data_IF_154535519171
#
_entry.id   IF_154535519171
#
_cell.length_a   1.000
_cell.length_b   1.000
_cell.length_c   1.000
_cell.angle_alpha   90.00
_cell.angle_beta   90.00
_cell.angle_gamma   90.00
#
_symmetry.space_group_name_H-M   'P 1'
#
loop_
_entity.id
_entity.type
_entity.pdbx_description
1 polymer ?
#
# COMPACT_ATOMS: atom_id res chain seq x y z
N UNK A 1 -6.61 -9.56 9.43
CA UNK A 1 -5.81 -9.36 8.68
C UNK A 1 -5.12 -7.96 8.74
N UNK A 2 -5.00 -7.01 8.74
CA UNK A 2 -4.64 -5.51 9.67
C UNK A 2 -3.47 -5.56 10.41
N UNK A 3 -4.33 -6.19 12.31
CA UNK A 3 -2.79 -6.29 13.11
C UNK A 3 -2.21 -7.36 12.28
N UNK A 4 -2.17 -8.41 11.38
CA UNK A 4 -1.49 -9.50 11.01
C UNK A 4 -0.06 -8.87 10.45
N UNK A 5 -0.63 -7.81 9.69
CA UNK A 5 -0.01 -6.83 8.76
C UNK A 5 1.07 -5.67 9.36
N UNK A 6 0.14 -5.21 10.08
CA UNK A 6 1.08 -4.43 10.76
C UNK A 6 2.14 -4.75 12.18
N UNK A 7 1.89 -5.92 12.44
CA UNK A 7 2.87 -7.22 12.93
C UNK A 7 4.04 -7.78 12.21
N UNK A 8 3.73 -7.54 10.97
CA UNK A 8 4.78 -7.89 10.14
C UNK A 8 5.33 -7.23 9.47
N UNK A 9 5.36 -5.77 9.62
CA UNK A 9 6.02 -4.59 9.10
C UNK A 9 7.12 -4.12 9.55
N UNK A 10 7.55 -4.70 11.05
CA UNK A 10 9.21 -4.03 11.54
C UNK A 10 9.90 -5.64 10.54
N UNK A 11 9.09 -6.93 10.11
CA UNK A 11 10.12 -7.73 9.42
C UNK A 11 9.96 -7.47 8.15
N UNK A 12 9.22 -7.04 7.69
CA UNK A 12 8.69 -6.90 6.09
C UNK A 12 10.12 -6.66 5.18
N UNK A 13 10.92 -5.29 5.72
CA UNK A 13 12.20 -5.29 4.60
C UNK A 13 12.90 -5.71 4.45
N UNK A 14 12.74 -6.58 6.16
CA UNK A 14 13.91 -7.79 6.32
C UNK A 14 14.02 -9.03 4.63
N UNK A 15 12.84 -9.30 5.07
CA UNK A 15 11.97 -10.33 4.02
C UNK A 15 11.81 -10.25 2.42
N UNK A 16 11.50 -8.98 2.31
CA UNK A 16 11.47 -8.54 0.86
C UNK A 16 12.61 -8.01 0.20
N UNK A 17 14.12 -8.01 1.01
CA UNK A 17 15.15 -7.55 0.65
C UNK A 17 15.21 -6.38 0.07
N UNK A 18 14.17 -5.50 -0.08
CA UNK A 18 13.93 -3.99 -0.86
C UNK A 18 14.90 -3.04 -0.35
N UNK A 19 15.64 -2.17 -1.11
CA UNK A 19 15.91 -1.11 -0.76
C UNK A 19 16.28 -0.06 -1.69
N UNK A 20 16.06 1.35 -1.71
CA UNK A 20 15.77 2.24 -2.24
C UNK A 20 17.04 2.26 -3.34
N UNK A 21 17.82 2.12 -2.89
CA UNK A 21 19.64 1.98 -3.26
C UNK A 21 19.22 1.04 -4.88
N UNK A 22 19.05 -0.37 -4.06
CA UNK A 22 18.50 -1.42 -5.32
C UNK A 22 17.82 -0.61 -6.53
N UNK A 23 17.33 0.36 -6.53
CA UNK A 23 16.20 1.26 -7.78
C UNK A 23 16.98 2.36 -8.17
N UNK A 24 17.63 2.21 -7.71
CA UNK A 24 19.06 3.57 -8.31
C UNK A 24 18.90 4.92 -7.21
N UNK A 25 18.24 4.82 -6.31
CA UNK A 25 18.06 5.80 -5.28
C UNK A 25 19.24 6.74 -4.76
N UNK A 26 19.80 7.70 -5.17
CA UNK A 26 20.57 7.93 -4.37
C UNK A 26 20.65 9.07 -3.42
N UNK A 27 21.35 9.64 -2.48
CA UNK A 27 21.44 9.98 -1.58
C UNK A 27 20.91 11.68 -2.05
N UNK A 28 22.18 11.81 -3.16
CA UNK A 28 21.74 13.27 -4.02
C UNK A 28 20.49 13.50 -4.73
N UNK A 29 19.31 12.62 -4.45
CA UNK A 29 18.07 12.34 -4.69
C UNK A 29 17.05 12.57 -3.32
N UNK A 30 17.57 12.16 -2.44
CA UNK A 30 16.88 12.48 -1.07
C UNK A 30 16.48 13.76 -0.22
N UNK A 31 15.31 14.07 -0.24
CA UNK A 31 15.11 15.22 0.48
C UNK A 31 14.36 14.88 1.56
N UNK A 32 15.88 15.06 2.25
CA UNK A 32 15.18 15.06 4.14
C UNK A 32 14.45 15.63 4.73
N UNK A 33 13.90 15.75 5.98
CA UNK A 33 12.93 16.09 6.44
C UNK A 33 13.11 17.82 6.79
N UNK A 34 13.96 17.90 6.40
CA UNK A 34 14.38 19.46 6.92
C UNK A 34 14.64 20.41 5.27
N UNK A 35 13.95 19.67 4.40
CA UNK A 35 14.68 20.41 2.35
C UNK A 35 13.35 21.49 2.75
N UNK A 36 14.43 22.31 1.80
CA UNK A 36 13.44 23.30 1.81
C UNK A 36 13.11 23.01 -0.54
N UNK A 37 12.45 21.89 -0.34
CA UNK A 37 12.10 21.87 -1.45
C UNK A 37 10.57 21.27 -1.72
N UNK A 38 10.03 22.00 -3.16
CA UNK A 38 8.58 21.95 -2.79
C UNK A 38 7.38 20.96 -3.02
N UNK A 39 8.34 19.63 -3.26
CA UNK A 39 7.86 18.55 -3.27
C UNK A 39 8.41 17.80 -2.00
N UNK A 40 8.97 18.02 -0.99
CA UNK A 40 9.12 17.92 0.16
C UNK A 40 8.01 18.29 1.25
N UNK A 41 7.96 19.90 0.91
CA UNK A 41 6.59 20.74 1.59
C UNK A 41 5.06 20.08 0.90
N UNK A 42 4.62 19.71 0.08
CA UNK A 42 3.68 19.20 -0.60
C UNK A 42 3.70 17.90 0.35
N UNK A 43 4.62 16.61 0.00
CA UNK A 43 4.44 15.41 1.28
C UNK A 43 4.05 15.34 2.58
N UNK A 44 4.79 16.91 3.17
CA UNK A 44 4.74 17.12 4.52
C UNK A 44 3.62 17.33 4.81
N UNK A 45 2.62 18.16 3.83
CA UNK A 45 1.38 18.44 3.96
C UNK A 45 0.13 16.99 3.56
N UNK A 46 0.48 17.10 2.75
CA UNK A 46 -0.49 15.39 2.47
C UNK A 46 -0.42 14.28 3.82
N UNK A 47 1.41 14.15 3.87
CA UNK A 47 1.08 13.82 5.66
C UNK A 47 0.31 13.56 6.60
N UNK A 48 0.36 15.51 7.07
CA UNK A 48 -0.34 15.88 7.91
C UNK A 48 -2.44 15.33 7.82
N UNK A 49 -2.46 14.82 6.90
CA UNK A 49 -3.93 14.12 6.49
C UNK A 49 -4.04 13.18 7.04
N UNK A 50 -3.05 12.12 7.72
CA UNK A 50 -3.02 10.93 7.95
C UNK A 50 -2.00 11.06 9.53
N UNK A 51 -1.81 11.60 9.63
CA UNK A 51 -1.44 12.17 11.22
C UNK A 51 0.45 12.22 11.17
N UNK A 52 1.05 12.00 11.94
CA UNK A 52 2.56 12.52 12.42
C UNK A 52 3.30 11.03 11.52
N UNK A 53 3.75 11.46 10.86
CA UNK A 53 4.53 10.36 9.61
C UNK A 53 6.21 10.21 9.23
N UNK A 54 7.08 9.51 10.00
CA UNK A 54 8.44 9.77 9.26
C UNK A 54 8.44 8.90 8.18
N UNK A 55 9.04 9.61 7.16
CA UNK A 55 9.12 9.10 5.80
C UNK A 55 10.49 9.96 5.13
N UNK A 56 11.39 9.08 4.22
CA UNK A 56 12.10 9.67 3.41
C UNK A 56 11.57 10.01 1.93
N UNK A 57 12.02 11.03 1.36
CA UNK A 57 11.46 11.12 0.11
C UNK A 57 12.59 11.12 -1.33
N UNK A 58 12.30 10.41 -2.04
CA UNK A 58 13.15 10.27 -2.88
C UNK A 58 12.47 10.91 -4.26
N UNK A 59 13.50 11.20 -4.75
CA UNK A 59 13.12 12.35 -6.05
C UNK A 59 13.52 12.09 -7.32
N UNK A 60 13.20 11.93 -8.70
CA UNK A 60 13.81 11.60 -10.18
C UNK A 60 14.10 10.23 -10.27
N UNK A 61 14.14 9.14 -9.55
CA UNK A 61 14.49 7.96 -9.53
C UNK A 61 14.07 6.86 -10.57
N UNK A 62 15.28 6.75 -11.13
CA UNK A 62 15.44 6.66 -12.82
C UNK A 62 14.43 4.91 -13.01
N UNK A 63 14.63 4.44 -12.10
CA UNK A 63 14.06 3.00 -12.26
C UNK A 63 12.34 2.55 -12.20
N UNK A 64 11.91 3.94 -11.97
CA UNK A 64 10.51 4.07 -11.47
C UNK A 64 9.47 4.73 -12.95
N UNK A 65 8.42 4.32 -12.87
CA UNK A 65 7.99 4.67 -13.86
C UNK A 65 6.21 5.46 -13.63
N UNK A 66 6.63 5.12 -12.06
CA UNK A 66 5.16 5.15 -10.99
C UNK A 66 5.39 5.63 -10.06
N UNK A 67 4.97 6.07 -8.98
CA UNK A 67 5.30 6.69 -7.24
C UNK A 67 5.21 5.13 -6.77
N UNK A 68 6.11 5.00 -5.82
CA UNK A 68 6.47 3.42 -5.27
C UNK A 68 6.21 3.39 -3.28
N UNK A 69 6.33 2.83 -2.98
CA UNK A 69 6.86 3.39 -1.27
C UNK A 69 7.66 1.68 -1.13
N UNK A 70 8.84 2.30 -0.38
CA UNK A 70 9.60 0.54 -0.23
C UNK A 70 9.35 1.10 1.43
N UNK A 71 8.83 -0.26 1.97
CA UNK A 71 8.83 -0.52 3.44
C UNK A 71 10.11 -0.23 3.89
N UNK A 72 10.34 0.67 5.57
CA UNK A 72 11.72 0.56 6.28
C UNK A 72 11.32 1.25 7.02
N UNK A 73 12.46 2.00 7.97
CA UNK A 73 12.54 2.48 8.93
C UNK A 73 13.26 3.31 8.87
N UNK A 74 12.54 5.02 8.49
CA UNK A 74 11.63 5.18 7.79
C UNK A 74 11.38 4.84 7.07
N UNK A 75 10.05 4.64 6.12
CA UNK A 75 9.11 4.24 4.89
C UNK A 75 10.00 5.00 3.98
N UNK A 76 10.51 4.81 2.87
CA UNK A 76 10.87 5.71 1.82
C UNK A 76 9.81 5.01 0.45
N UNK A 77 9.25 7.13 0.40
CA UNK A 77 9.03 7.19 -1.15
C UNK A 77 9.28 7.33 -1.95
N UNK A 78 9.22 7.03 -3.07
CA UNK A 78 10.12 7.56 -4.55
C UNK A 78 9.45 7.64 -5.73
N UNK A 79 9.57 9.18 -6.04
CA UNK A 79 9.15 9.47 -7.49
C UNK A 79 9.60 8.98 -8.56
N UNK A 80 8.87 9.10 -9.62
CA UNK A 80 9.57 8.42 -11.12
C UNK A 80 10.14 10.16 -11.58
N UNK A 81 11.13 10.19 -11.94
CA UNK A 81 11.10 11.28 -13.34
C UNK A 81 10.09 11.46 -13.95
N UNK A 82 9.84 12.84 -13.98
CA UNK A 82 8.60 13.79 -14.92
C UNK A 82 7.58 13.73 -13.89
N UNK A 83 8.17 13.07 -12.53
CA UNK A 83 6.51 13.32 -11.70
C UNK A 83 6.13 15.05 -11.75
N UNK A 84 6.96 15.95 -11.82
CA UNK A 84 7.03 17.35 -11.56
C UNK A 84 5.91 17.50 -12.83
N UNK A 85 5.88 17.18 -13.89
CA UNK A 85 5.04 17.60 -15.27
C UNK A 85 3.65 17.04 -14.67
N UNK A 86 3.20 16.15 -13.80
CA UNK A 86 1.96 15.85 -13.35
C UNK A 86 1.41 17.61 -12.83
N UNK A 87 -0.16 17.83 -12.66
CA UNK A 87 -0.52 18.93 -12.56
C UNK A 87 -0.55 19.03 -10.77
N UNK A 88 -0.47 19.75 -10.25
CA UNK A 88 -0.23 19.77 -8.49
C UNK A 88 -1.24 18.94 -7.76
N UNK A 89 -2.74 19.26 -8.47
CA UNK A 89 -3.48 17.88 -7.84
C UNK A 89 -2.97 16.24 -8.42
N UNK A 90 -2.57 16.27 -9.34
CA UNK A 90 -2.62 14.53 -9.68
C UNK A 90 -1.08 14.11 -8.55
N UNK A 91 -0.04 15.33 -8.77
CA UNK A 91 1.15 15.30 -7.74
C UNK A 91 0.28 14.72 -6.37
N UNK A 92 -0.36 15.38 -5.87
CA UNK A 92 -1.01 14.96 -4.54
C UNK A 92 -1.62 13.84 -4.20
N UNK A 93 -2.28 13.37 -5.58
CA UNK A 93 -2.90 12.02 -5.68
C UNK A 93 -2.00 11.24 -5.35
N UNK A 94 -1.02 10.99 -6.67
CA UNK A 94 0.32 9.94 -6.35
C UNK A 94 0.92 9.89 -5.12
N UNK A 95 1.35 11.03 -4.15
CA UNK A 95 1.69 11.51 -2.56
C UNK A 95 0.60 10.86 -1.48
N UNK A 96 -0.31 11.00 -1.50
CA UNK A 96 -1.64 11.00 -0.68
C UNK A 96 -1.66 9.36 -1.00
N UNK A 97 -2.30 8.76 -1.83
CA UNK A 97 -1.82 6.93 -1.91
C UNK A 97 -0.91 5.88 -1.50
N UNK A 98 0.15 6.65 -1.95
CA UNK A 98 1.63 6.21 -1.13
C UNK A 98 1.02 6.65 0.26
N UNK A 99 1.54 7.70 1.00
CA UNK A 99 0.55 7.92 2.55
C UNK A 99 -0.24 7.69 3.02
N UNK A 100 -1.14 6.94 2.43
CA UNK A 100 -2.42 6.19 2.86
C UNK A 100 -2.08 4.42 3.29
N UNK A 101 -0.84 3.76 2.27
CA UNK A 101 -0.38 2.64 2.32
C UNK A 101 -0.17 2.66 3.89
N UNK A 102 0.91 3.55 3.86
CA UNK A 102 2.01 4.05 5.38
C UNK A 102 1.20 3.96 6.23
N UNK A 103 -0.10 4.46 6.29
CA UNK A 103 -1.09 5.11 7.40
C UNK A 103 -1.68 4.04 7.89
N UNK A 104 -1.94 2.77 6.81
CA UNK A 104 -2.56 1.17 6.98
C UNK A 104 -1.30 0.61 7.18
N UNK A 105 -0.87 0.78 7.69
CA UNK A 105 0.39 -0.31 8.10
C UNK A 105 0.87 -1.32 7.05
N UNK A 106 0.44 -1.11 5.47
CA UNK A 106 0.92 -2.08 4.64
C UNK A 106 1.86 -1.40 3.76
N UNK A 107 2.76 -0.76 3.53
CA UNK A 107 3.18 -0.32 2.30
C UNK A 107 3.98 -1.84 1.63
N UNK A 108 4.45 -2.76 2.32
CA UNK A 108 4.63 -3.80 1.95
C UNK A 108 4.08 -5.08 0.91
N UNK A 109 2.56 -4.44 1.15
CA UNK A 109 1.68 -5.78 0.10
C UNK A 109 1.41 -5.84 -0.79
N UNK A 110 1.68 -4.74 -1.52
CA UNK A 110 1.75 -4.69 -3.29
C UNK A 110 3.23 -5.16 -3.74
N UNK A 111 4.47 -5.25 -2.92
CA UNK A 111 5.67 -5.96 -3.01
C UNK A 111 5.60 -7.60 -2.66
N UNK A 112 4.82 -7.96 -2.29
CA UNK A 112 4.62 -9.39 -2.11
C UNK A 112 3.55 -10.32 -3.41
N UNK A 113 4.21 -11.38 -3.95
CA UNK A 113 2.91 -12.08 -4.96
C UNK A 113 1.88 -12.52 -3.77
N UNK A 114 0.98 -13.01 -4.23
CA UNK A 114 -0.18 -13.45 -4.14
C UNK A 114 0.29 -14.89 -3.28
N UNK A 115 0.83 -16.16 -3.74
CA UNK A 115 1.39 -16.80 -3.18
C UNK A 115 2.21 -16.74 -1.60
N UNK A 116 3.09 -15.62 -2.06
CA UNK A 116 4.25 -15.23 -0.63
C UNK A 116 3.03 -14.60 0.21
N UNK A 117 2.41 -13.70 -0.15
CA UNK A 117 1.22 -12.69 0.75
C UNK A 117 0.48 -14.10 1.52
N UNK A 118 -0.25 -15.16 1.08
CA UNK A 118 -0.72 -16.29 1.45
C UNK A 118 0.21 -17.01 3.17
N UNK A 119 1.52 -17.23 2.22
CA UNK A 119 2.45 -17.86 2.98
C UNK A 119 2.59 -16.91 4.44
N UNK A 120 2.73 -15.42 4.10
CA UNK A 120 3.31 -14.76 5.11
C UNK A 120 2.00 -14.30 5.93
N UNK A 121 0.50 -14.55 5.51
CA UNK A 121 -0.35 -14.40 6.46
C UNK A 121 -0.51 -15.94 7.46
N UNK A 122 -0.70 -16.51 6.81
CA UNK A 122 -0.81 -18.12 7.38
C UNK A 122 0.62 -18.94 8.14
N UNK A 123 1.48 -18.02 7.39
CA UNK A 123 3.04 -18.36 8.24
C UNK A 123 2.84 -17.59 9.47
N UNK A 124 2.85 -16.52 9.43
CA UNK A 124 2.63 -16.12 10.46
C UNK A 124 1.63 -16.09 12.22
N UNK A 125 0.43 -16.99 11.89
CA UNK A 125 -0.34 -17.47 12.68
C UNK A 125 0.09 -18.77 13.25
N UNK A 126 0.60 -19.86 11.97
CA UNK A 126 1.70 -20.16 13.09
C UNK A 126 2.67 -20.48 13.38
N UNK A 127 3.22 -19.14 13.69
CA UNK A 127 4.66 -18.93 14.41
C UNK A 127 4.33 -18.28 15.61
N UNK A 128 2.89 -17.42 15.55
CA UNK A 128 2.56 -17.17 16.82
C UNK A 128 1.49 -18.46 17.83
N UNK A 129 1.00 -19.08 17.12
CA UNK A 129 0.50 -20.26 18.08
C UNK A 129 0.34 -21.84 16.64
N UNK A 130 1.66 -22.45 17.19
CA UNK A 130 1.71 -23.62 16.84
C UNK A 130 0.49 -24.65 16.62
N UNK A 131 0.06 -25.19 15.74
CA UNK A 131 -1.08 -25.97 15.16
C UNK A 131 -2.54 -25.18 15.21
N UNK A 132 -2.84 -24.05 15.60
CA UNK A 132 -3.57 -22.79 15.36
C UNK A 132 -4.93 -23.75 14.35
N UNK A 133 -4.48 -23.91 13.23
CA UNK A 133 -5.13 -24.37 12.37
C UNK A 133 -5.83 -25.76 12.64
N UNK A 134 -5.40 -26.42 13.48
CA UNK A 134 -5.81 -28.30 13.61
C UNK A 134 -5.60 -28.99 12.37
N UNK A 135 -4.88 -28.89 11.46
CA UNK A 135 -4.50 -29.30 10.30
C UNK A 135 -5.74 -28.96 9.40
N UNK A 136 -6.47 -28.04 9.85
CA UNK A 136 -7.44 -27.80 8.23
C UNK A 136 -7.36 -26.85 7.37
N UNK A 137 -6.06 -26.23 7.46
CA UNK A 137 -5.64 -25.60 5.95
C UNK A 137 -5.96 -25.82 5.08
N UNK A 138 -6.73 -25.91 3.81
CA UNK A 138 -6.79 -26.25 2.49
C UNK A 138 -5.06 -26.28 1.72
N UNK A 139 -4.72 -26.79 1.65
CA UNK A 139 -3.49 -27.10 0.49
C UNK A 139 -2.88 -25.64 -0.34
N UNK A 140 -3.87 -25.04 -0.95
CA UNK A 140 -3.50 -23.67 -1.12
C UNK A 140 -2.73 -22.99 -0.81
N UNK A 141 -3.15 -22.89 1.01
CA UNK A 141 -2.89 -22.01 2.18
C UNK A 141 -1.50 -22.67 2.74
N UNK A 142 -1.68 -24.12 2.91
CA UNK A 142 -0.87 -24.58 3.83
C UNK A 142 0.64 -25.09 3.08
N UNK A 143 0.53 -25.28 2.08
CA UNK A 143 1.85 -25.34 1.57
C UNK A 143 2.91 -23.86 1.67
N UNK A 144 1.91 -23.02 0.91
CA UNK A 144 2.67 -21.82 0.94
C UNK A 144 2.79 -21.18 2.36
N UNK A 145 2.29 -21.37 3.81
CA UNK A 145 2.60 -21.22 4.78
C UNK A 145 3.60 -21.83 5.85
N UNK A 146 3.63 -22.87 5.34
CA UNK A 146 4.94 -23.70 5.43
C UNK A 146 6.58 -23.50 4.93
N UNK A 147 6.32 -22.80 3.67
CA UNK A 147 7.33 -22.27 3.07
C UNK A 147 7.99 -21.00 3.88
N UNK A 148 7.04 -20.67 4.67
CA UNK A 148 7.26 -18.98 4.97
C UNK A 148 7.35 -19.31 6.34
N UNK A 149 6.71 -19.98 7.12
CA UNK A 149 7.03 -20.06 8.84
C UNK A 149 8.49 -19.75 9.45
N UNK A 150 9.03 -20.86 9.40
CA UNK A 150 10.57 -21.04 9.64
C UNK A 150 11.01 -19.54 9.25
N UNK A 151 11.08 -18.85 8.33
CA UNK A 151 11.53 -17.78 7.52
C UNK A 151 11.09 -16.65 8.33
N UNK A 152 9.95 -16.48 9.16
CA UNK A 152 8.78 -15.35 9.53
C UNK A 152 9.82 -15.90 11.73
N UNK A 153 9.33 -17.23 12.05
CA UNK A 153 10.09 -17.40 13.07
C UNK A 153 10.95 -17.21 13.37
N UNK A 154 12.47 -17.33 12.86
CA UNK A 154 13.65 -16.51 12.64
C UNK A 154 13.86 -15.07 12.59
N UNK A 155 13.14 -14.33 11.78
CA UNK A 155 12.55 -12.89 11.84
C UNK A 155 12.22 -12.17 12.72
N UNK A 156 11.08 -12.41 12.97
CA UNK A 156 10.35 -12.01 14.22
C UNK A 156 10.87 -12.00 15.56
N UNK A 157 10.28 -10.68 16.62
CA UNK A 157 11.01 -10.15 17.88
C UNK A 157 9.95 -11.07 18.65
N UNK A 158 10.31 -11.55 20.02
CA UNK A 158 9.33 -12.17 21.12
C UNK A 158 7.90 -11.51 21.26
N UNK A 159 7.95 -10.08 21.02
CA UNK A 159 7.11 -9.44 20.96
C UNK A 159 5.84 -9.62 20.18
N UNK A 160 6.84 -9.46 18.82
CA UNK A 160 5.70 -9.74 17.58
C UNK A 160 4.91 -11.35 17.75
N UNK A 161 5.58 -11.87 18.06
CA UNK A 161 5.46 -13.73 18.72
C UNK A 161 4.18 -14.14 19.24
N UNK A 162 4.03 -13.35 20.43
CA UNK A 162 3.29 -12.50 21.19
C UNK A 162 1.96 -12.35 20.73
N UNK A 163 2.49 -11.09 20.15
CA UNK A 163 0.74 -10.13 19.22
C UNK A 163 0.27 -11.57 18.09
N UNK A 164 0.49 -12.42 17.37
CA UNK A 164 0.43 -13.33 16.60
C UNK A 164 -0.28 -14.32 17.30
N UNK A 165 -0.25 -15.01 18.79
CA UNK A 165 -0.60 -15.85 19.33
C UNK A 165 -1.79 -15.34 19.65
N UNK A 166 -2.09 -14.07 20.26
CA UNK A 166 -3.42 -13.48 20.63
C UNK A 166 -4.03 -13.24 19.11
N UNK A 167 -3.32 -12.83 18.04
CA UNK A 167 -4.47 -12.43 16.95
C UNK A 167 -4.49 -14.16 16.49
N UNK A 168 -4.54 -15.03 16.69
CA UNK A 168 -4.06 -16.73 16.07
C UNK A 168 -5.75 -16.86 16.87
N UNK A 169 -5.87 -16.71 18.08
CA UNK A 169 -6.85 -16.72 18.94
C UNK A 169 -8.52 -16.52 17.86
N UNK A 170 -8.60 -15.33 17.77
CA UNK A 170 -9.20 -14.81 16.94
C UNK A 170 -9.51 -15.39 15.50
N UNK A 171 -8.33 -15.63 15.26
CA UNK A 171 -8.11 -15.54 13.02
C UNK A 171 -9.39 -16.85 12.80
N UNK A 172 -9.87 -16.65 11.85
CA UNK A 172 -10.71 -17.48 10.99
C UNK A 172 -9.52 -18.23 9.82
N UNK A 173 -10.07 -19.51 9.53
CA UNK A 173 -9.27 -20.10 8.25
C UNK A 173 -10.06 -19.73 6.94
N UNK A 174 -10.65 -19.20 7.19
CA UNK A 174 -11.34 -18.73 5.71
C UNK A 174 -10.99 -17.38 5.35
N UNK A 175 -10.28 -16.91 5.95
CA UNK A 175 -9.34 -15.51 5.47
C UNK A 175 -8.43 -15.65 4.12
N UNK A 176 -9.03 -14.60 3.29
CA UNK A 176 -8.23 -14.37 1.80
C UNK A 176 -7.97 -13.30 1.82
N UNK A 177 -6.33 -13.81 1.69
CA UNK A 177 -5.38 -12.39 1.74
C UNK A 177 -5.21 -11.62 0.49
N UNK A 178 -5.69 -12.77 -0.81
CA UNK A 178 -5.58 -11.87 -1.78
C UNK A 178 -6.83 -10.80 -2.01
N UNK A 179 -8.04 -11.14 -1.71
CA UNK A 179 -9.13 -10.19 -1.39
C UNK A 179 -9.03 -9.32 -0.42
N UNK A 180 -8.02 -9.47 0.30
CA UNK A 180 -7.55 -8.84 1.38
C UNK A 180 -6.76 -7.22 0.87
N UNK A 181 -5.80 -7.77 0.10
CA UNK A 181 -4.44 -7.41 -0.56
C UNK A 181 -5.72 -6.25 -1.66
N UNK A 182 -6.63 -6.48 -2.11
CA UNK A 182 -7.25 -5.86 -3.19
C UNK A 182 -8.16 -4.92 -2.52
N UNK A 183 -8.83 -5.62 -1.46
CA UNK A 183 -9.56 -4.28 -0.33
C UNK A 183 -8.67 -2.89 0.04
N UNK A 184 -6.99 -3.19 0.56
CA UNK A 184 -6.41 -2.65 1.14
C UNK A 184 -5.61 -1.77 -0.10
N UNK A 185 -5.77 -2.26 -1.60
CA UNK A 185 -5.76 -1.19 -2.72
C UNK A 185 -6.66 -0.51 -3.02
N UNK A 186 -7.81 -0.92 -2.62
CA UNK A 186 -9.10 0.16 -3.35
C UNK A 186 -9.12 1.47 -2.06
N UNK A 187 -8.96 0.58 -0.48
CA UNK A 187 -8.84 1.77 0.25
C UNK A 187 -7.91 3.32 -0.01
N UNK A 188 -6.95 2.53 -0.58
CA UNK A 188 -5.35 3.44 -0.74
C UNK A 188 -5.75 4.54 -1.50
N UNK A 189 -6.91 3.82 -2.65
CA UNK A 189 -7.08 5.00 -3.88
C UNK A 189 -8.16 5.73 -3.30
N UNK A 190 -9.48 5.60 -2.12
CA UNK A 190 -10.26 6.31 -1.66
C UNK A 190 -10.20 7.29 -0.51
N UNK A 191 -8.54 6.76 -0.18
CA UNK A 191 -8.20 7.64 0.87
C UNK A 191 -7.25 8.88 0.09
N UNK A 192 -6.48 8.99 -1.12
CA UNK A 192 -6.23 9.77 -2.00
C UNK A 192 -7.04 10.53 -2.32
N UNK A 193 -8.27 10.22 -3.21
CA UNK A 193 -9.34 10.89 -3.34
C UNK A 193 -10.01 11.39 -2.23
N UNK A 194 -10.26 10.92 -1.25
CA UNK A 194 -10.49 11.81 0.13
C UNK A 194 -9.84 13.34 0.60
N UNK A 195 -8.41 12.95 0.33
CA UNK A 195 -7.58 13.91 0.43
C UNK A 195 -7.63 14.92 -0.40
N UNK A 196 -7.30 14.44 -1.53
CA UNK A 196 -7.40 15.59 -2.57
C UNK A 196 -8.48 16.29 -3.14
N UNK A 197 -10.15 15.80 -3.17
CA UNK A 197 -11.37 15.92 -3.22
C UNK A 197 -11.10 16.32 -5.31
N UNK A 198 -10.58 15.58 -5.67
CA UNK A 198 -10.11 15.50 -6.92
C UNK A 198 -10.45 14.21 -7.88
N UNK A 199 -11.44 14.40 -7.99
CA UNK A 199 -11.98 12.74 -8.18
C UNK A 199 -11.39 12.28 -10.03
N UNK A 200 -11.14 13.70 -10.84
CA UNK A 200 -10.91 13.55 -12.44
C UNK A 200 -9.15 13.14 -12.18
N UNK A 201 -8.53 13.88 -11.26
CA UNK A 201 -7.14 13.88 -11.18
C UNK A 201 -6.71 12.40 -10.55
N UNK A 202 -7.94 11.86 -9.73
CA UNK A 202 -7.21 10.41 -8.86
C UNK A 202 -7.70 9.31 -10.23
N UNK A 203 -8.46 9.39 -10.85
CA UNK A 203 -9.03 8.33 -12.31
C UNK A 203 -7.86 8.32 -13.01
N UNK A 204 -7.03 9.94 -13.02
CA UNK A 204 -6.13 10.05 -14.14
C UNK A 204 -4.93 9.05 -13.71
N UNK A 205 -4.61 9.82 -12.19
CA UNK A 205 -3.72 9.11 -11.64
C UNK A 205 -3.79 7.28 -11.54
N UNK A 206 -4.81 7.01 -11.43
CA UNK A 206 -4.95 5.28 -11.20
C UNK A 206 -5.27 5.00 -12.22
N UNK A 207 -5.37 5.41 -13.88
CA UNK A 207 -5.04 5.46 -14.69
C UNK A 207 -3.78 5.24 -15.24
N UNK A 208 -2.89 5.94 -14.90
CA UNK A 208 -1.42 5.94 -15.17
C UNK A 208 -0.45 5.16 -14.52
N UNK A 209 -1.31 4.75 -12.99
CA UNK A 209 -0.48 3.66 -12.76
C UNK A 209 -0.58 1.94 -12.64
N UNK A 210 -1.80 1.93 -13.51
CA UNK A 210 -2.45 0.75 -14.43
C UNK A 210 -1.39 0.20 -15.44
N UNK A 211 -0.71 -0.62 -15.49
CA UNK A 211 0.18 -0.88 -16.48
C UNK A 211 -0.66 -1.77 -17.96
N UNK A 212 -1.76 -2.59 -17.77
CA UNK A 212 -2.89 -3.11 -18.76
C UNK A 212 -3.84 -1.97 -19.32
N UNK A 213 -3.66 -0.70 -18.31
CA UNK A 213 -4.29 0.39 -19.06
C UNK A 213 -3.55 0.88 -20.68
N UNK A 214 -2.32 1.19 -20.62
CA UNK A 214 -0.94 1.07 -21.11
C UNK A 214 -1.71 1.43 -23.12
N UNK A 215 -2.15 2.09 -23.55
CA UNK A 215 -2.00 1.69 -25.12
C UNK A 215 -3.28 1.88 -25.60
N UNK A 216 -4.78 1.50 -24.60
CA UNK A 216 -5.95 1.55 -24.76
C UNK A 216 -6.90 2.17 -26.26
N UNK A 217 -7.55 2.05 -26.43
CA UNK A 217 -8.29 3.13 -27.53
C UNK A 217 -9.20 3.83 -26.80
N UNK A 218 -9.64 5.37 -27.49
CA UNK A 218 -10.12 5.96 -26.72
C UNK A 218 -11.81 5.45 -26.73
N UNK A 219 -12.13 4.57 -28.10
CA UNK A 219 -13.36 4.37 -27.97
C UNK A 219 -14.10 3.24 -27.22
N UNK A 220 -12.59 2.50 -25.87
CA UNK A 220 -12.81 1.33 -25.15
C UNK A 220 -12.46 2.12 -24.01
N UNK A 221 -12.71 3.02 -23.63
CA UNK A 221 -12.34 3.87 -22.21
C UNK A 221 -13.29 3.52 -21.26
N UNK A 222 -14.57 3.64 -21.55
CA UNK A 222 -15.76 3.45 -20.39
C UNK A 222 -16.03 2.22 -20.42
N UNK A 223 -15.78 0.88 -21.10
CA UNK A 223 -15.56 -0.45 -21.19
C UNK A 223 -14.43 -0.90 -20.29
N UNK A 224 -13.25 -0.03 -20.43
CA UNK A 224 -12.36 -0.39 -19.43
C UNK A 224 -12.14 0.10 -18.44
N UNK A 225 -13.00 1.36 -18.00
CA UNK A 225 -13.20 2.10 -16.81
C UNK A 225 -14.64 1.25 -15.73
N UNK A 226 -15.21 0.64 -16.26
CA UNK A 226 -16.10 -0.25 -15.73
C UNK A 226 -15.20 -1.63 -15.39
N UNK A 227 -14.71 -1.98 -15.96
CA UNK A 227 -14.19 -3.27 -16.15
C UNK A 227 -12.83 -3.33 -15.38
N UNK A 228 -12.40 -2.25 -14.87
CA UNK A 228 -10.56 -2.56 -14.09
C UNK A 228 -11.46 -2.29 -12.50
N UNK A 229 -10.98 -3.18 -12.08
CA UNK A 229 -11.36 -3.21 -10.45
C UNK A 229 -11.37 -1.60 -9.87
N UNK A 230 -10.29 -1.28 -10.00
CA UNK A 230 -9.82 -0.11 -9.18
C UNK A 230 -10.49 0.83 -9.53
N UNK A 231 -11.09 1.59 -11.10
CA UNK A 231 -11.53 2.35 -12.05
C UNK A 231 -12.79 2.37 -11.88
N UNK A 232 -13.48 1.09 -11.60
CA UNK A 232 -15.02 1.15 -11.20
C UNK A 232 -15.13 1.62 -9.77
N UNK A 233 -14.26 0.86 -8.87
CA UNK A 233 -14.37 1.56 -7.50
C UNK A 233 -14.62 2.91 -7.13
N UNK A 234 -13.47 3.25 -7.62
CA UNK A 234 -13.30 4.95 -7.82
C UNK A 234 -14.73 5.79 -8.10
N UNK A 235 -14.84 5.44 -9.44
CA UNK A 235 -16.58 5.45 -9.93
C UNK A 235 -17.60 5.23 -8.89
N UNK A 236 -18.38 4.38 -8.75
CA UNK A 236 -19.20 3.65 -7.65
C UNK A 236 -19.01 4.87 -6.88
N UNK A 237 -17.88 4.16 -5.89
CA UNK A 237 -17.63 4.69 -4.50
C UNK A 237 -17.65 6.52 -4.62
N UNK A 238 -16.78 6.77 -5.78
CA UNK A 238 -17.21 8.42 -5.80
C UNK A 238 -18.46 9.39 -6.36
N UNK A 239 -19.19 8.30 -6.42
CA UNK A 239 -20.93 8.86 -6.43
C UNK A 239 -21.78 8.22 -5.48
N UNK A 240 -21.09 7.42 -4.32
CA UNK A 240 -21.79 6.86 -3.54
C UNK A 240 -22.52 8.07 -2.25
N UNK A 241 -23.58 7.96 -2.10
CA UNK A 241 -23.51 8.90 -0.91
C UNK A 241 -22.78 8.90 0.68
N UNK A 242 -22.25 7.81 0.79
CA UNK A 242 -21.29 7.29 1.77
C UNK A 242 -19.72 8.92 1.68
N UNK A 243 -19.39 9.25 0.51
CA UNK A 243 -18.41 9.97 -0.14
C UNK A 243 -18.48 11.27 0.59
N UNK A 244 -19.66 11.99 0.33
CA UNK A 244 -19.82 13.21 0.55
C UNK A 244 -19.69 13.50 1.93
N UNK A 245 -20.31 12.98 3.31
CA UNK A 245 -19.71 12.96 4.55
C UNK A 245 -18.54 13.00 5.16
N UNK A 246 -17.85 11.93 3.92
CA UNK A 246 -15.82 11.98 4.39
C UNK A 246 -15.42 12.69 3.60
N UNK A 247 -16.01 13.40 2.48
CA UNK A 247 -14.69 14.41 1.88
C UNK A 247 -14.99 15.77 2.75
N UNK A 248 -16.67 16.02 3.99
CA UNK A 248 -17.01 16.97 4.39
C UNK A 248 -16.15 16.69 5.61
N UNK A 249 -15.83 15.86 6.49
CA UNK A 249 -14.66 15.42 7.46
C UNK A 249 -13.29 15.23 7.09
N UNK A 250 -13.07 15.26 6.11
CA UNK A 250 -11.82 15.99 5.37
C UNK A 250 -11.55 16.96 5.18
N UNK A 251 -12.12 18.08 5.85
CA UNK A 251 -11.87 19.68 5.50
C UNK A 251 -12.76 20.06 4.07
N UNK A 252 -12.85 19.46 3.20
CA UNK A 252 -13.47 19.18 2.02
C UNK A 252 -15.09 20.03 1.75
N UNK A 253 -15.59 21.21 1.30
CA UNK A 253 -17.24 21.33 0.80
C UNK A 253 -17.67 20.83 -0.02
N UNK A 254 -18.73 20.20 0.18
CA UNK A 254 -19.37 18.88 -0.54
C UNK A 254 -20.12 19.14 -1.60
#
# INVERSE_FOLDING_TARGET
MLRIAATLEEIAPKLLRLDPAGLGATSAMRLSARANHPRRAMADRIARAFGTMAFDLYVDVPALTVPRVIPGSPTALLLPPGFDNLTVTEQAVGLARLLAAVALGVPWVDEVSNEDLTGWVFGALSVGRPGWDGGGLHPSKDGPASTWRPIIQKAISRKGRNKLDEIAEEARLDMDPVAWRHAMHLATWRCAYAVTADWTATLHHAWRSSRDLSGIPSDRVAATLFGHSVLRDLVLWGLSAETTPLLRAAGHAG
#
